data_IF_179927825150
#
_entry.id   IF_179927825150
#
_cell.length_a   1.000
_cell.length_b   1.000
_cell.length_c   1.000
_cell.angle_alpha   90.00
_cell.angle_beta   90.00
_cell.angle_gamma   90.00
#
_symmetry.space_group_name_H-M   'P 1'
#
loop_
_entity.id
_entity.type
_entity.pdbx_description
1 polymer ?
#
# COMPACT_ATOMS: atom_id res chain seq x y z
N UNK A 1 39.02 -8.28 -55.08
CA UNK A 1 39.25 -7.40 -54.34
C UNK A 1 37.67 -7.79 -53.16
N UNK A 2 37.87 -8.68 -52.57
CA UNK A 2 36.44 -9.11 -51.69
C UNK A 2 36.73 -7.74 -50.24
N UNK A 3 35.40 -7.65 -49.97
CA UNK A 3 35.18 -6.62 -48.33
C UNK A 3 34.54 -5.30 -48.37
N UNK A 4 33.02 -4.85 -48.58
CA UNK A 4 32.34 -3.93 -48.15
C UNK A 4 31.29 -4.32 -47.63
N UNK A 5 31.39 -5.54 -46.94
CA UNK A 5 29.58 -5.79 -46.54
C UNK A 5 29.27 -6.34 -45.18
N UNK A 6 30.53 -6.15 -44.66
CA UNK A 6 30.49 -6.75 -43.32
C UNK A 6 30.33 -5.96 -41.65
N UNK A 7 30.86 -5.03 -42.07
CA UNK A 7 30.81 -3.78 -41.50
C UNK A 7 29.09 -2.56 -40.76
N UNK A 8 28.47 -2.73 -41.74
CA UNK A 8 27.20 -1.97 -41.62
C UNK A 8 26.32 -3.72 -41.16
N UNK A 9 26.15 -4.76 -41.55
CA UNK A 9 25.40 -6.18 -41.18
C UNK A 9 25.92 -5.83 -39.57
N UNK A 10 26.82 -5.83 -38.96
CA UNK A 10 26.95 -6.25 -37.35
C UNK A 10 26.72 -5.30 -37.11
N UNK A 11 26.15 -3.77 -37.45
CA UNK A 11 25.61 -3.23 -36.73
C UNK A 11 24.15 -2.52 -36.45
N UNK A 12 23.50 -3.50 -37.38
CA UNK A 12 21.67 -3.34 -36.98
C UNK A 12 21.41 -4.85 -36.43
N UNK A 13 22.89 -5.42 -36.13
CA UNK A 13 22.28 -6.51 -35.13
C UNK A 13 22.00 -6.42 -33.50
N UNK A 14 23.18 -5.23 -33.05
CA UNK A 14 22.86 -4.79 -32.05
C UNK A 14 22.07 -3.79 -31.21
N UNK A 15 20.81 -3.32 -32.12
CA UNK A 15 20.32 -2.26 -31.55
C UNK A 15 18.60 -3.59 -31.34
N UNK A 16 18.71 -3.96 -29.93
CA UNK A 16 16.82 -4.13 -29.81
C UNK A 16 16.62 -5.40 -28.75
N UNK A 17 17.87 -5.84 -28.00
CA UNK A 17 17.16 -6.80 -26.95
C UNK A 17 17.12 -6.07 -25.58
N UNK A 18 16.65 -5.08 -25.64
CA UNK A 18 16.19 -4.23 -23.90
C UNK A 18 15.18 -5.64 -23.54
N UNK A 19 15.43 -5.68 -22.48
CA UNK A 19 13.97 -6.58 -22.22
C UNK A 19 12.55 -5.76 -22.09
N UNK A 20 11.76 -5.95 -22.51
CA UNK A 20 10.32 -5.63 -23.86
C UNK A 20 9.84 -6.84 -22.62
N UNK A 21 9.31 -6.21 -21.09
CA UNK A 21 8.58 -7.28 -20.49
C UNK A 21 7.80 -6.67 -19.27
N UNK A 22 7.12 -6.73 -18.50
CA UNK A 22 7.24 -7.00 -16.84
C UNK A 22 7.97 -7.36 -16.11
N UNK A 23 9.35 -7.65 -16.37
CA UNK A 23 10.09 -8.08 -15.86
C UNK A 23 11.31 -7.31 -14.68
N UNK A 24 12.08 -8.18 -14.25
CA UNK A 24 12.89 -7.93 -13.04
C UNK A 24 12.25 -7.02 -11.82
N UNK A 25 12.56 -5.62 -10.99
CA UNK A 25 12.25 -5.88 -9.89
C UNK A 25 10.48 -5.01 -10.05
N UNK A 26 10.06 -4.95 -11.17
CA UNK A 26 8.76 -4.70 -10.93
C UNK A 26 7.56 -5.62 -10.39
N UNK A 27 8.33 -6.95 -10.64
CA UNK A 27 7.34 -8.11 -9.89
C UNK A 27 7.11 -7.83 -8.17
N UNK A 28 7.74 -6.89 -8.09
CA UNK A 28 8.17 -7.16 -6.14
C UNK A 28 6.84 -5.63 -5.96
N UNK A 29 6.41 -4.97 -6.41
CA UNK A 29 5.44 -3.92 -6.00
C UNK A 29 3.95 -4.75 -6.59
N UNK A 30 4.09 -5.47 -7.60
CA UNK A 30 2.99 -6.20 -8.81
C UNK A 30 2.67 -7.17 -7.31
N UNK A 31 3.40 -7.99 -6.85
CA UNK A 31 2.91 -8.88 -5.60
C UNK A 31 2.35 -8.18 -4.83
N UNK A 32 3.28 -7.18 -3.77
CA UNK A 32 2.54 -6.50 -2.86
C UNK A 32 0.92 -5.79 -2.99
N UNK A 33 0.98 -5.15 -4.50
CA UNK A 33 -0.95 -4.57 -4.59
C UNK A 33 -1.39 -5.56 -4.66
N UNK A 34 -1.16 -6.75 -5.75
CA UNK A 34 -2.49 -8.26 -5.13
C UNK A 34 -2.48 -8.80 -4.52
N UNK A 35 -1.69 -8.70 -3.06
CA UNK A 35 -1.88 -9.17 -1.87
C UNK A 35 -2.64 -8.14 -1.24
N UNK A 36 -2.54 -6.90 -0.89
CA UNK A 36 -3.01 -5.20 -0.11
C UNK A 36 -4.41 -6.11 -0.47
N UNK A 37 -5.08 -6.03 -1.13
CA UNK A 37 -6.78 -5.96 -1.12
C UNK A 37 -7.15 -7.45 -0.51
N UNK A 38 -6.26 -8.60 -0.27
CA UNK A 38 -6.40 -9.62 0.54
C UNK A 38 -5.99 -9.14 1.88
N UNK A 39 -5.31 -9.00 2.38
CA UNK A 39 -4.59 -8.30 3.47
C UNK A 39 -6.04 -7.31 4.17
N UNK A 40 -5.92 -5.99 3.18
CA UNK A 40 -6.79 -5.08 3.98
C UNK A 40 -8.46 -5.93 4.01
N UNK A 41 -9.01 -6.90 3.48
CA UNK A 41 -10.33 -7.06 3.98
C UNK A 41 -10.44 -8.43 4.84
N UNK A 42 -8.77 -8.74 4.71
CA UNK A 42 -8.90 -9.65 6.39
C UNK A 42 -8.63 -8.64 7.48
N UNK A 43 -8.40 -7.58 7.55
CA UNK A 43 -8.44 -7.05 8.38
C UNK A 43 -9.72 -6.37 8.93
N UNK A 44 -10.15 -5.69 7.49
CA UNK A 44 -11.77 -4.89 7.35
C UNK A 44 -12.83 -6.05 8.45
N UNK A 45 -13.01 -7.34 8.03
CA UNK A 45 -13.65 -8.56 9.10
C UNK A 45 -13.03 -8.57 10.07
N UNK A 46 -12.27 -8.72 10.12
CA UNK A 46 -11.88 -9.07 11.40
C UNK A 46 -11.69 -7.88 12.94
N UNK A 47 -11.69 -6.33 12.51
CA UNK A 47 -12.48 -5.02 12.99
C UNK A 47 -13.94 -5.61 13.22
N UNK A 48 -14.66 -5.93 12.46
CA UNK A 48 -15.72 -5.86 12.19
C UNK A 48 -16.40 -7.12 13.20
N UNK A 49 -15.64 -7.83 13.22
CA UNK A 49 -16.38 -9.45 14.28
C UNK A 49 -15.67 -8.86 15.56
N UNK A 50 -14.79 -8.48 15.74
CA UNK A 50 -14.39 -8.37 17.18
C UNK A 50 -15.64 -7.46 17.89
N UNK A 51 -16.05 -5.40 17.06
CA UNK A 51 -16.58 -4.51 17.38
C UNK A 51 -18.15 -5.34 17.47
N UNK A 52 -18.50 -6.22 16.55
CA UNK A 52 -20.02 -6.48 16.37
C UNK A 52 -20.07 -7.66 17.94
N UNK A 53 -19.54 -9.30 17.55
CA UNK A 53 -19.59 -10.02 18.04
C UNK A 53 -19.21 -9.99 19.89
N UNK A 54 -17.99 -9.29 20.13
CA UNK A 54 -17.39 -9.52 21.56
C UNK A 54 -17.93 -7.86 22.33
N UNK A 55 -18.83 -6.96 21.36
CA UNK A 55 -19.92 -5.98 22.55
C UNK A 55 -18.61 -4.99 22.31
N UNK A 56 -17.30 -5.30 21.83
CA UNK A 56 -15.96 -3.99 21.88
C UNK A 56 -16.93 -2.64 21.83
N UNK A 57 -17.87 -2.44 20.63
CA UNK A 57 -17.93 -1.26 20.27
C UNK A 57 -18.87 -0.62 21.29
N UNK A 58 -19.55 -1.29 21.93
CA UNK A 58 -20.93 -0.59 22.97
C UNK A 58 -19.79 -0.12 24.37
N UNK A 59 -18.75 -1.15 24.87
CA UNK A 59 -17.75 -0.90 25.95
C UNK A 59 -16.84 0.31 25.44
N UNK A 60 -16.30 0.76 24.24
CA UNK A 60 -15.38 1.37 23.86
C UNK A 60 -16.02 3.24 23.43
N UNK A 61 -18.09 3.17 23.40
CA UNK A 61 -18.77 3.84 22.66
C UNK A 61 -19.40 4.75 23.27
N UNK A 62 -19.77 3.75 25.10
CA UNK A 62 -20.68 3.88 25.38
C UNK A 62 -20.46 4.86 26.59
N UNK A 63 -21.10 6.32 27.32
CA UNK A 63 -20.80 7.26 27.87
C UNK A 63 -20.67 5.93 29.60
N UNK A 64 -19.91 6.06 30.36
CA UNK A 64 -19.95 5.67 31.72
C UNK A 64 -19.00 4.03 31.74
N UNK A 65 -18.81 3.42 30.44
CA UNK A 65 -18.19 2.76 30.74
C UNK A 65 -16.46 2.75 30.91
N UNK A 66 -15.84 1.70 31.63
CA UNK A 66 -14.70 1.93 32.01
C UNK A 66 -13.25 2.00 30.48
N UNK A 67 -13.31 1.58 30.01
CA UNK A 67 -12.80 1.92 28.27
C UNK A 67 -13.63 2.89 27.14
N UNK A 68 -14.54 3.95 28.00
CA UNK A 68 -15.03 5.07 27.05
C UNK A 68 -14.33 5.98 26.55
N UNK A 69 -13.96 6.26 25.09
CA UNK A 69 -13.23 7.58 24.93
C UNK A 69 -13.93 8.26 23.58
N UNK A 70 -14.50 9.87 23.68
CA UNK A 70 -14.88 9.40 22.36
C UNK A 70 -14.55 10.08 21.77
N UNK A 71 -13.28 9.41 21.24
CA UNK A 71 -12.70 9.75 19.66
C UNK A 71 -12.72 8.29 19.60
N UNK A 72 -12.80 6.93 20.33
CA UNK A 72 -12.93 5.56 19.49
C UNK A 72 -14.20 5.33 18.28
N UNK A 73 -15.21 5.77 18.19
CA UNK A 73 -16.25 5.88 17.39
C UNK A 73 -15.91 6.57 16.02
N UNK A 74 -15.14 8.03 16.13
CA UNK A 74 -14.71 8.44 14.69
C UNK A 74 -13.38 7.80 14.51
N UNK A 75 -12.05 7.29 15.04
CA UNK A 75 -11.30 6.67 14.78
C UNK A 75 -10.90 5.54 14.19
N UNK A 76 -11.89 4.60 14.83
CA UNK A 76 -12.30 3.18 14.27
C UNK A 76 -13.41 3.56 13.23
N UNK A 77 -14.14 4.19 12.60
CA UNK A 77 -14.80 4.30 11.54
C UNK A 77 -13.71 5.21 10.57
N UNK A 78 -13.09 5.97 10.75
CA UNK A 78 -11.97 6.42 10.03
C UNK A 78 -11.14 5.21 9.33
N UNK A 79 -10.69 4.52 10.13
CA UNK A 79 -9.86 3.58 10.44
C UNK A 79 -10.76 2.60 9.37
N UNK A 80 -11.30 1.80 9.54
CA UNK A 80 -12.52 1.32 8.61
C UNK A 80 -12.56 1.56 7.29
N UNK A 81 -13.19 2.84 7.12
CA UNK A 81 -13.58 3.92 5.64
C UNK A 81 -12.29 3.90 4.97
N UNK A 82 -11.34 4.07 5.55
CA UNK A 82 -9.55 4.27 5.26
C UNK A 82 -9.35 2.88 4.16
N UNK A 83 -8.99 2.13 5.48
CA UNK A 83 -8.83 0.70 5.19
C UNK A 83 -9.46 0.40 3.51
N UNK A 84 -10.84 0.28 3.28
CA UNK A 84 -11.76 0.20 2.75
C UNK A 84 -11.65 1.13 0.86
N UNK A 85 -11.15 2.26 1.15
CA UNK A 85 -10.64 3.02 0.57
C UNK A 85 -9.62 2.88 -0.13
N UNK A 86 -9.03 2.38 0.68
CA UNK A 86 -7.19 1.63 -0.01
C UNK A 86 -7.45 0.46 -0.65
N UNK A 87 -7.93 -0.38 -0.35
CA UNK A 87 -8.61 -1.93 -0.85
C UNK A 87 -9.08 -1.22 -1.91
N UNK A 88 -10.04 -0.91 -2.68
CA UNK A 88 -10.83 -0.66 -3.57
C UNK A 88 -9.98 0.34 -4.09
N UNK A 89 -9.01 1.35 -3.88
CA UNK A 89 -7.76 2.23 -4.41
C UNK A 89 -6.63 0.85 -5.20
N UNK A 90 -6.46 -0.21 -4.09
CA UNK A 90 -5.29 -1.06 -4.65
C UNK A 90 -5.70 -2.16 -5.86
N UNK A 91 -7.22 -2.86 -5.98
CA UNK A 91 -8.11 -3.48 -7.17
C UNK A 91 -7.96 -2.22 -8.42
N UNK A 92 -8.24 -1.03 -8.15
CA UNK A 92 -8.28 -0.21 -9.55
C UNK A 92 -6.91 0.36 -9.83
N UNK A 93 -5.50 0.20 -9.03
CA UNK A 93 -4.60 0.27 -9.52
C UNK A 93 -4.22 -0.80 -10.23
N UNK A 94 -4.35 -2.25 -10.01
CA UNK A 94 -4.50 -3.59 -11.12
C UNK A 94 -4.72 -3.34 -12.40
N UNK A 95 -5.45 -2.13 -13.07
CA UNK A 95 -6.30 -2.11 -14.46
C UNK A 95 -4.94 -1.29 -15.16
N UNK A 96 -4.39 -0.29 -14.50
CA UNK A 96 -3.52 0.68 -15.04
C UNK A 96 -1.96 -0.21 -15.74
N UNK A 97 -2.08 -1.22 -14.43
CA UNK A 97 -1.10 -1.89 -14.17
C UNK A 97 -0.53 -3.35 -15.40
N UNK A 98 -1.87 -3.57 -16.03
CA UNK A 98 -1.93 -4.89 -16.56
C UNK A 98 -1.84 -4.57 -17.84
N UNK A 99 -2.92 -2.81 -17.73
CA UNK A 99 -2.51 -2.47 -19.23
C UNK A 99 -1.79 -1.84 -19.55
N UNK A 100 -0.31 -1.57 -19.02
CA UNK A 100 0.71 -0.88 -19.22
C UNK A 100 0.58 0.30 -19.66
N UNK A 101 0.17 1.06 -18.86
CA UNK A 101 -0.53 2.93 -18.57
C UNK A 101 0.84 3.06 -17.74
N UNK A 102 1.21 4.45 -19.01
CA UNK A 102 1.89 5.84 -18.66
C UNK A 102 1.80 6.55 -17.12
N UNK A 103 0.52 6.07 -16.97
CA UNK A 103 0.20 7.03 -15.69
C UNK A 103 0.28 5.80 -14.29
N UNK A 104 0.70 4.80 -14.60
CA UNK A 104 0.32 3.84 -13.39
C UNK A 104 1.90 4.07 -12.22
N UNK A 105 2.68 4.60 -12.78
CA UNK A 105 3.65 4.93 -11.67
C UNK A 105 3.44 6.41 -10.70
N UNK A 106 3.00 7.12 -11.77
CA UNK A 106 2.22 8.43 -10.85
C UNK A 106 1.26 7.91 -9.64
N UNK A 107 0.47 7.06 -10.27
CA UNK A 107 -1.06 6.91 -9.47
C UNK A 107 -0.15 5.69 -8.30
N UNK A 108 0.99 5.11 -8.36
CA UNK A 108 1.38 4.13 -7.20
C UNK A 108 2.15 5.04 -6.66
N UNK A 109 2.92 5.92 -7.03
CA UNK A 109 3.54 6.75 -6.26
C UNK A 109 2.31 7.22 -4.97
N UNK A 110 1.34 7.64 -5.93
CA UNK A 110 0.26 8.91 -4.91
C UNK A 110 -0.19 7.83 -3.83
N UNK A 111 -0.40 6.48 -3.98
CA UNK A 111 -0.89 5.55 -3.36
C UNK A 111 0.17 4.94 -1.97
N UNK A 112 0.92 5.12 -2.21
CA UNK A 112 2.21 4.64 -1.51
C UNK A 112 2.13 6.03 -0.13
N UNK A 113 2.01 7.08 -0.69
CA UNK A 113 2.15 8.33 -0.08
C UNK A 113 1.15 8.42 0.67
N UNK A 114 0.21 8.27 0.11
CA UNK A 114 -1.03 8.51 0.85
C UNK A 114 -1.55 7.16 1.74
N UNK A 115 -0.74 5.97 1.58
CA UNK A 115 -1.26 4.94 2.90
C UNK A 115 -0.10 5.26 4.10
N UNK A 116 1.26 5.73 3.47
CA UNK A 116 2.01 6.25 4.70
C UNK A 116 1.95 7.04 5.31
N UNK A 117 1.00 8.17 4.90
CA UNK A 117 0.80 9.68 5.49
C UNK A 117 -0.86 8.70 6.43
N UNK A 118 -1.78 8.00 5.84
CA UNK A 118 -3.09 7.95 6.52
C UNK A 118 -2.54 6.55 7.60
N UNK A 119 -1.51 5.52 7.35
CA UNK A 119 -1.21 4.93 8.62
C UNK A 119 0.03 5.51 9.70
N UNK A 120 0.48 6.71 9.80
CA UNK A 120 0.80 7.63 10.38
C UNK A 120 0.08 8.30 11.03
N UNK A 121 -0.78 8.67 10.48
CA UNK A 121 -1.71 9.81 11.40
C UNK A 121 -3.06 8.75 12.03
N UNK A 122 -3.12 7.28 11.73
CA UNK A 122 -4.00 6.80 12.27
C UNK A 122 -3.13 6.54 13.76
N UNK A 123 -1.67 5.74 13.70
CA UNK A 123 -0.51 5.51 14.61
C UNK A 123 -0.94 6.80 15.35
N UNK A 124 -0.50 7.66 15.24
CA UNK A 124 -0.64 8.97 16.07
C UNK A 124 -1.82 9.35 16.67
N UNK A 125 -3.02 8.94 16.44
CA UNK A 125 -4.44 9.11 17.06
C UNK A 125 -4.21 7.87 18.25
N UNK A 126 -4.08 6.96 18.23
CA UNK A 126 -3.77 5.86 19.29
C UNK A 126 -3.31 6.59 20.72
N UNK A 127 -2.51 7.09 20.20
CA UNK A 127 -1.76 8.03 21.35
C UNK A 127 -2.70 9.06 22.01
N UNK A 128 -3.62 10.12 21.49
CA UNK A 128 -4.36 10.33 22.22
C UNK A 128 -5.85 9.93 22.64
N UNK A 129 -5.51 8.18 22.96
CA UNK A 129 -6.30 7.99 24.15
C UNK A 129 -5.83 6.89 24.59
N UNK A 130 -5.92 7.39 26.07
CA UNK A 130 -5.03 6.98 26.69
C UNK A 130 -4.88 5.23 27.03
N UNK A 131 -6.26 4.67 26.58
CA UNK A 131 -6.93 3.20 27.44
C UNK A 131 -6.11 2.42 25.83
N UNK A 132 -5.89 3.11 24.67
CA UNK A 132 -5.48 2.18 23.28
C UNK A 132 -4.44 2.02 23.53
N UNK A 133 -3.25 2.75 24.59
CA UNK A 133 -1.95 2.55 24.38
C UNK A 133 -1.87 1.29 25.52
N UNK A 134 -2.93 1.05 26.46
CA UNK A 134 -2.62 -0.16 27.07
C UNK A 134 -3.38 -1.40 26.50
N UNK A 135 -4.58 -1.34 25.81
CA UNK A 135 -4.89 -2.63 25.10
C UNK A 135 -3.78 -2.70 23.56
N UNK A 136 -3.15 -2.00 22.88
CA UNK A 136 -1.76 -2.50 21.73
C UNK A 136 -1.12 -3.48 22.47
N UNK A 137 -1.86 -4.80 21.70
CA UNK A 137 -0.79 -5.89 21.75
C UNK A 137 0.08 -5.54 20.70
N UNK A 138 1.14 -5.85 21.15
CA UNK A 138 2.20 -5.64 20.28
C UNK A 138 3.41 -4.07 19.61
N UNK A 139 3.97 -4.55 18.54
CA UNK A 139 4.45 -2.91 18.30
C UNK A 139 3.48 -2.14 17.31
N UNK A 140 2.82 -1.39 17.27
CA UNK A 140 2.00 -0.38 16.47
C UNK A 140 2.84 0.05 15.70
N UNK A 141 3.94 0.32 15.68
CA UNK A 141 5.10 1.15 15.13
C UNK A 141 5.61 0.31 14.03
N UNK A 142 5.51 -1.37 13.71
CA UNK A 142 5.65 -2.16 12.62
C UNK A 142 5.01 -1.54 11.41
N UNK A 143 3.85 -1.45 11.20
CA UNK A 143 3.23 -1.13 10.41
C UNK A 143 3.41 0.42 9.51
N UNK A 144 3.50 1.35 10.20
CA UNK A 144 4.42 2.41 9.82
C UNK A 144 5.50 2.31 9.51
N UNK A 145 6.20 1.61 10.41
CA UNK A 145 7.76 1.19 9.51
C UNK A 145 7.91 0.57 8.43
N UNK A 146 7.33 -0.43 8.48
CA UNK A 146 6.99 -1.53 7.09
C UNK A 146 6.60 -0.06 5.71
N UNK A 147 5.36 0.55 6.19
CA UNK A 147 5.13 1.25 5.21
C UNK A 147 5.83 2.25 4.66
N UNK A 148 6.69 3.09 5.09
CA UNK A 148 8.11 3.76 5.42
C UNK A 148 9.30 3.54 4.06
N UNK A 149 9.50 1.97 4.91
CA UNK A 149 10.41 1.32 3.85
C UNK A 149 10.10 1.07 2.51
N UNK A 150 8.90 0.56 2.60
CA UNK A 150 8.24 -0.08 1.33
C UNK A 150 8.59 1.58 0.39
N UNK A 151 7.65 2.55 0.61
CA UNK A 151 7.70 4.05 0.55
C UNK A 151 9.53 3.90 -0.06
N UNK A 152 9.95 4.21 0.88
CA UNK A 152 11.72 4.74 0.60
C UNK A 152 12.34 3.69 0.02
N UNK A 153 12.08 3.11 -0.46
CA UNK A 153 12.36 2.11 -1.87
C UNK A 153 11.53 1.97 -2.73
N UNK A 154 10.51 2.40 -3.09
CA UNK A 154 9.72 1.87 -4.14
C UNK A 154 9.28 3.50 -4.95
N UNK A 155 9.11 4.52 -3.76
CA UNK A 155 9.30 5.95 -5.16
C UNK A 155 10.42 6.45 -5.34
N UNK A 156 11.66 6.65 -5.00
CA UNK A 156 13.41 6.42 -5.85
C UNK A 156 12.63 5.99 -7.18
N UNK A 157 12.51 4.41 -7.08
CA UNK A 157 12.65 3.36 -8.36
C UNK A 157 11.14 3.72 -9.26
N UNK A 158 10.31 4.20 -8.95
CA UNK A 158 9.29 4.86 -10.15
C UNK A 158 9.44 6.21 -10.38
N UNK A 159 10.00 7.58 -9.92
CA UNK A 159 10.71 8.02 -10.16
C UNK A 159 11.85 8.24 -11.04
N UNK A 160 12.70 7.14 -11.09
CA UNK A 160 13.30 7.28 -12.07
C UNK A 160 13.31 6.02 -12.73
N UNK A 161 12.54 5.37 -12.66
CA UNK A 161 12.15 4.55 -14.19
C UNK A 161 11.45 4.93 -15.20
N UNK A 162 12.19 5.06 -16.19
CA UNK A 162 12.19 5.59 -17.61
C UNK A 162 11.21 4.50 -18.90
N UNK A 163 11.09 3.04 -17.63
CA UNK A 163 10.81 2.16 -18.47
C UNK A 163 9.03 1.42 -18.03
N UNK A 164 8.20 2.47 -17.66
CA UNK A 164 6.51 2.05 -17.58
C UNK A 164 6.12 3.40 -18.88
#
# INVERSE_FOLDING_TARGET
>A
MPGAGTETERRTMTEGTGPRGIGGWLILPMIGLIIAPFRLAISLIATAVQLVSDGTWETLTTPGSDAYHPLWAPLLVLESAGNAVFMVTAIVLLVPFFSKHACFPRLMILYMTASLLFVSVDHAAIYLIPAAVAFAEGNPSKEVVRNALSAAIWIPYFLRSVRV
#
